data_IF_212654227482
#
_entry.id   IF_212654227482
#
_cell.length_a   1.000
_cell.length_b   1.000
_cell.length_c   1.000
_cell.angle_alpha   90.00
_cell.angle_beta   90.00
_cell.angle_gamma   90.00
#
_symmetry.space_group_name_H-M   'P 1'
#
loop_
_entity.id
_entity.type
_entity.pdbx_description
1 polymer ?
#
# COMPACT_ATOMS: atom_id res chain seq x y z
N UNK A 1 5.61 -37.44 21.01
CA UNK A 1 5.24 -36.09 20.00
C UNK A 1 6.37 -35.65 20.46
N UNK A 2 7.16 -35.35 19.91
CA UNK A 2 8.21 -35.88 19.30
C UNK A 2 9.41 -36.14 19.52
N UNK A 3 10.35 -37.73 20.24
CA UNK A 3 11.62 -37.58 20.07
C UNK A 3 12.67 -37.38 19.27
N UNK A 4 12.44 -36.63 17.91
CA UNK A 4 13.31 -37.05 17.04
C UNK A 4 14.25 -35.28 17.38
N UNK A 5 13.89 -34.67 17.81
CA UNK A 5 14.71 -33.28 18.37
C UNK A 5 15.34 -33.37 19.60
N UNK A 6 15.64 -34.61 20.32
CA UNK A 6 16.37 -34.43 21.46
C UNK A 6 17.57 -34.83 21.01
N UNK A 7 18.12 -35.20 19.91
CA UNK A 7 19.27 -35.55 19.37
C UNK A 7 20.35 -34.20 18.72
N UNK A 8 20.27 -33.13 18.80
CA UNK A 8 20.66 -32.10 18.39
C UNK A 8 21.34 -31.17 19.30
N UNK A 9 22.19 -32.23 20.05
CA UNK A 9 22.85 -31.72 21.59
C UNK A 9 24.02 -30.55 20.98
N UNK A 10 24.52 -30.39 19.41
CA UNK A 10 25.40 -29.50 19.04
C UNK A 10 24.62 -28.74 17.43
N UNK A 11 24.43 -27.51 17.69
CA UNK A 11 23.22 -26.60 17.06
C UNK A 11 24.62 -26.39 16.07
N UNK A 12 25.55 -26.10 15.89
CA UNK A 12 26.74 -25.79 15.56
C UNK A 12 26.97 -26.17 13.87
N UNK A 13 26.57 -27.42 13.26
CA UNK A 13 26.40 -27.54 12.39
C UNK A 13 25.52 -27.42 11.37
N UNK A 14 24.29 -26.81 12.06
CA UNK A 14 23.09 -26.52 11.89
C UNK A 14 23.46 -25.30 11.26
N UNK A 15 23.75 -24.13 12.14
CA UNK A 15 24.06 -23.00 12.36
C UNK A 15 25.30 -22.86 10.88
N UNK A 16 26.45 -23.43 10.23
CA UNK A 16 27.08 -23.24 9.72
C UNK A 16 26.23 -23.86 8.23
N UNK A 17 25.41 -24.79 7.84
CA UNK A 17 24.78 -25.08 6.53
C UNK A 17 23.68 -24.29 6.83
N UNK A 18 22.83 -23.23 8.04
CA UNK A 18 22.11 -22.37 7.29
C UNK A 18 22.53 -21.04 7.24
N UNK A 19 23.84 -20.60 7.43
CA UNK A 19 24.58 -19.60 7.05
C UNK A 19 24.35 -19.58 5.67
N UNK A 20 25.10 -20.54 5.02
CA UNK A 20 25.13 -20.82 3.81
C UNK A 20 23.86 -21.07 2.82
N UNK A 21 23.12 -21.69 3.22
CA UNK A 21 22.07 -21.74 2.57
C UNK A 21 20.91 -20.30 2.58
N UNK A 22 20.70 -19.64 3.77
CA UNK A 22 20.65 -18.83 3.43
C UNK A 22 21.12 -17.33 2.61
N UNK A 23 22.07 -17.16 3.07
CA UNK A 23 23.28 -16.69 1.75
C UNK A 23 22.81 -17.21 0.57
N UNK A 24 22.79 -18.13 -0.22
CA UNK A 24 22.40 -18.81 -1.43
C UNK A 24 20.69 -18.42 -2.00
N UNK A 25 20.11 -18.35 -0.95
CA UNK A 25 18.72 -17.99 -0.80
C UNK A 25 18.52 -16.62 -0.88
N UNK A 26 19.00 -15.83 -0.27
CA UNK A 26 19.11 -14.13 0.02
C UNK A 26 19.81 -14.18 -2.01
N UNK A 27 20.80 -14.15 -2.33
CA UNK A 27 21.01 -14.21 -3.73
C UNK A 27 20.38 -14.10 -4.37
N UNK A 28 19.56 -15.62 -4.61
CA UNK A 28 18.66 -16.17 -5.68
C UNK A 28 17.20 -15.40 -5.70
N UNK A 29 17.23 -14.62 -4.49
CA UNK A 29 16.18 -13.52 -4.19
C UNK A 29 16.01 -11.98 -5.12
N UNK A 30 17.76 -11.56 -4.92
CA UNK A 30 18.27 -10.28 -5.46
C UNK A 30 18.18 -10.64 -6.47
N UNK A 31 18.23 -11.21 -7.30
CA UNK A 31 18.33 -11.77 -8.89
C UNK A 31 16.88 -12.30 -9.14
N UNK A 32 16.19 -12.66 -8.99
CA UNK A 32 14.46 -12.80 -9.14
C UNK A 32 13.86 -11.44 -8.96
N UNK A 33 14.11 -10.80 -7.61
CA UNK A 33 13.64 -9.25 -7.89
C UNK A 33 13.98 -8.10 -8.79
N UNK A 34 15.57 -8.26 -8.69
CA UNK A 34 15.85 -7.62 -9.98
C UNK A 34 15.25 -7.98 -11.44
N UNK A 35 15.24 -9.21 -11.77
CA UNK A 35 14.92 -9.26 -12.80
C UNK A 35 12.99 -9.40 -12.90
N UNK A 36 12.34 -9.62 -12.46
CA UNK A 36 11.26 -8.56 -12.27
C UNK A 36 10.78 -7.00 -12.39
N UNK A 37 11.73 -6.61 -11.32
CA UNK A 37 12.00 -5.31 -11.55
C UNK A 37 12.14 -4.84 -13.25
N UNK A 38 13.24 -5.15 -13.79
CA UNK A 38 13.88 -4.26 -14.68
C UNK A 38 13.26 -4.75 -16.38
N UNK A 39 13.29 -6.04 -16.33
CA UNK A 39 12.00 -6.70 -16.96
C UNK A 39 10.49 -7.46 -17.11
N UNK A 40 10.17 -8.08 -15.86
CA UNK A 40 8.94 -8.09 -15.91
C UNK A 40 7.71 -7.14 -15.85
N UNK A 41 8.11 -6.19 -14.98
CA UNK A 41 6.66 -4.96 -15.77
C UNK A 41 6.73 -4.12 -16.78
N UNK A 42 7.55 -4.77 -18.25
CA UNK A 42 7.84 -3.95 -19.43
C UNK A 42 6.99 -4.57 -19.88
N UNK A 43 6.14 -5.36 -19.76
CA UNK A 43 4.76 -6.36 -19.75
C UNK A 43 3.36 -5.70 -19.78
N UNK A 44 3.46 -5.06 -18.52
CA UNK A 44 2.29 -4.62 -17.91
C UNK A 44 2.09 -3.10 -18.90
N UNK A 45 0.48 -3.11 -19.01
CA UNK A 45 -0.14 -1.85 -18.99
C UNK A 45 -0.30 -0.91 -18.78
N UNK A 46 -1.03 -1.39 -17.20
CA UNK A 46 -2.00 -0.65 -16.69
C UNK A 46 -1.32 -1.00 -15.01
N UNK A 47 -1.44 -0.11 -13.70
CA UNK A 47 -1.30 -0.52 -12.41
C UNK A 47 -0.16 -0.78 -12.26
N UNK A 48 0.89 -0.92 -12.94
CA UNK A 48 2.50 -0.94 -12.85
C UNK A 48 2.94 -0.79 -11.58
N UNK A 49 2.58 0.60 -11.33
CA UNK A 49 3.49 0.50 -9.90
C UNK A 49 2.44 0.76 -8.55
N UNK A 50 1.49 -0.23 -8.83
CA UNK A 50 0.88 -1.27 -7.64
C UNK A 50 1.08 -2.54 -7.57
N UNK A 51 1.68 -3.22 -8.89
CA UNK A 51 2.09 -4.39 -8.71
C UNK A 51 3.98 -4.56 -8.50
N UNK A 52 4.38 -2.99 -8.54
CA UNK A 52 5.97 -2.94 -8.41
C UNK A 52 6.05 -2.59 -6.64
N UNK A 53 5.01 -1.77 -6.02
CA UNK A 53 4.84 -1.78 -4.63
C UNK A 53 4.51 -3.09 -3.90
N UNK A 54 3.86 -4.43 -4.56
CA UNK A 54 3.73 -5.42 -3.85
C UNK A 54 4.65 -6.25 -4.35
N UNK A 55 5.54 -6.47 -4.95
CA UNK A 55 6.93 -7.16 -4.62
C UNK A 55 7.76 -6.43 -4.37
N UNK A 56 8.13 -4.86 -3.67
CA UNK A 56 8.78 -4.68 -2.98
C UNK A 56 8.66 -5.07 -1.60
N UNK A 57 7.03 -4.99 -0.95
CA UNK A 57 6.61 -5.27 -0.55
C UNK A 57 7.11 -6.83 0.22
N UNK A 58 7.05 -7.42 -0.49
CA UNK A 58 7.32 -9.23 -0.48
C UNK A 58 8.68 -9.24 -0.21
N UNK A 59 9.63 -8.37 -0.57
CA UNK A 59 10.87 -8.51 -1.01
C UNK A 59 11.52 -8.14 0.35
N UNK A 60 10.83 -6.60 1.36
CA UNK A 60 11.22 -6.17 2.19
C UNK A 60 11.09 -7.46 3.89
N UNK A 61 10.76 -8.37 3.58
CA UNK A 61 10.11 -9.13 5.25
C UNK A 61 10.68 -10.13 4.88
N UNK A 62 11.00 -10.87 3.45
CA UNK A 62 11.83 -12.30 3.06
C UNK A 62 12.99 -11.54 3.09
N UNK A 63 13.97 -10.52 3.21
CA UNK A 63 15.28 -9.75 3.18
C UNK A 63 15.62 -9.89 4.46
N UNK A 64 14.39 -9.73 5.57
CA UNK A 64 14.22 -9.41 6.96
C UNK A 64 14.74 -10.60 7.42
N UNK A 65 13.86 -11.88 6.81
CA UNK A 65 13.60 -13.07 7.27
C UNK A 65 15.37 -13.82 7.03
N UNK A 66 15.85 -13.72 6.16
CA UNK A 66 17.08 -14.20 5.74
C UNK A 66 18.28 -13.37 6.34
N UNK A 67 18.43 -12.25 6.39
CA UNK A 67 19.33 -11.32 7.16
C UNK A 67 19.25 -11.51 8.73
N UNK A 68 18.00 -12.13 8.66
CA UNK A 68 17.98 -12.40 10.65
C UNK A 68 18.67 -14.05 10.48
N UNK A 69 18.13 -15.24 9.47
CA UNK A 69 19.01 -15.84 9.91
C UNK A 69 20.32 -16.43 9.59
N UNK A 70 20.87 -15.06 9.09
CA UNK A 70 22.22 -14.93 8.71
C UNK A 70 23.36 -14.77 10.20
N UNK A 71 22.30 -13.35 10.34
CA UNK A 71 23.03 -12.89 12.06
C UNK A 71 22.68 -13.59 13.12
N UNK A 72 21.69 -14.39 12.89
CA UNK A 72 21.57 -15.19 14.32
C UNK A 72 22.80 -16.46 14.33
N UNK A 73 22.89 -16.94 13.07
CA UNK A 73 23.44 -17.91 12.90
C UNK A 73 25.34 -17.69 12.69
N UNK A 74 25.33 -16.35 12.51
CA UNK A 74 27.06 -15.76 13.27
C UNK A 74 27.03 -15.36 14.65
N UNK A 75 26.24 -14.88 15.27
CA UNK A 75 25.95 -14.58 16.88
C UNK A 75 26.09 -16.20 17.49
N UNK A 76 25.86 -16.95 17.08
CA UNK A 76 25.86 -18.31 17.53
C UNK A 76 27.35 -19.13 17.39
N UNK A 77 27.33 -19.28 15.97
CA UNK A 77 28.94 -20.00 16.09
C UNK A 77 29.79 -18.89 16.84
N UNK A 78 29.74 -17.49 16.54
CA UNK A 78 30.82 -17.10 17.06
C UNK A 78 31.05 -15.51 17.57
N UNK A 79 30.07 -15.76 18.25
CA UNK A 79 30.03 -14.39 19.37
C UNK A 79 29.04 -14.99 20.81
N UNK A 80 30.10 -14.56 21.82
CA UNK A 80 29.09 -15.38 23.45
C UNK A 80 28.37 -14.11 24.08
N UNK A 81 26.89 -14.29 22.99
CA UNK A 81 26.14 -13.02 23.52
C UNK A 81 25.40 -13.75 24.66
N UNK A 82 24.49 -12.53 25.54
CA UNK A 82 24.05 -13.50 27.18
C UNK A 82 22.34 -13.69 26.05
N UNK A 83 21.80 -14.73 26.56
CA UNK A 83 20.25 -15.10 26.48
C UNK A 83 19.25 -13.97 26.21
N UNK A 84 19.41 -12.91 27.25
CA UNK A 84 18.46 -11.40 27.54
C UNK A 84 18.88 -11.15 26.37
N UNK A 85 20.12 -10.78 25.22
CA UNK A 85 20.08 -10.05 24.44
C UNK A 85 19.73 -10.85 23.33
N UNK A 86 20.02 -11.88 23.27
CA UNK A 86 19.49 -12.42 21.65
C UNK A 86 17.84 -12.24 22.01
N UNK A 87 17.44 -12.44 23.21
CA UNK A 87 16.02 -12.03 23.29
C UNK A 87 15.50 -10.62 22.77
N UNK A 88 16.14 -9.69 23.21
CA UNK A 88 15.67 -8.21 22.64
C UNK A 88 15.74 -8.06 21.11
N UNK A 89 16.96 -8.83 20.50
CA UNK A 89 17.06 -8.68 19.25
C UNK A 89 16.15 -9.58 18.24
N UNK A 90 15.48 -10.48 19.13
CA UNK A 90 14.55 -10.88 18.31
C UNK A 90 13.00 -10.66 18.66
N UNK A 91 12.87 -10.02 19.63
CA UNK A 91 11.75 -9.03 19.44
C UNK A 91 11.59 -7.83 18.72
N UNK A 92 13.28 -7.14 18.11
CA UNK A 92 12.96 -6.07 17.48
C UNK A 92 13.12 -6.73 15.81
N UNK A 93 13.73 -8.06 15.59
CA UNK A 93 13.30 -8.43 14.56
C UNK A 93 11.86 -9.19 14.42
N UNK A 94 10.59 -9.41 15.41
CA UNK A 94 9.94 -9.47 15.26
C UNK A 94 8.74 -8.06 15.25
N UNK A 95 9.09 -6.95 15.77
CA UNK A 95 8.23 -5.93 15.54
C UNK A 95 8.46 -5.14 13.63
N UNK A 96 9.57 -5.29 13.30
CA UNK A 96 9.95 -4.99 12.00
C UNK A 96 9.34 -6.42 11.10
N UNK A 97 9.45 -7.09 11.46
CA UNK A 97 8.93 -7.99 10.67
C UNK A 97 7.36 -8.17 10.49
N UNK A 98 7.18 -8.12 11.56
CA UNK A 98 5.39 -7.81 11.55
C UNK A 98 4.78 -7.31 10.80
N UNK A 99 5.37 -5.55 10.89
CA UNK A 99 5.18 -4.27 10.40
C UNK A 99 5.57 -4.51 8.64
N UNK A 100 6.46 -5.44 8.51
CA UNK A 100 6.66 -5.52 6.86
C UNK A 100 5.83 -6.61 6.03
N UNK A 101 5.68 -7.52 6.97
CA UNK A 101 4.59 -8.50 6.83
C UNK A 101 2.94 -8.15 6.79
N UNK A 102 2.33 -7.55 7.62
CA UNK A 102 1.12 -7.18 7.43
C UNK A 102 0.92 -6.04 5.97
N UNK A 103 2.31 -5.12 6.14
CA UNK A 103 2.11 -4.20 4.60
C UNK A 103 2.33 -4.84 3.55
N UNK A 104 2.96 -5.86 3.82
CA UNK A 104 2.48 -6.92 2.21
C UNK A 104 1.24 -7.12 2.32
N UNK A 105 0.68 -7.94 3.21
CA UNK A 105 -1.05 -8.29 2.98
C UNK A 105 -2.01 -7.00 2.88
N UNK A 106 -1.80 -5.92 3.52
CA UNK A 106 -2.62 -4.92 3.35
C UNK A 106 -2.69 -4.62 2.01
N UNK A 107 -1.33 -4.58 1.08
CA UNK A 107 -1.36 -3.73 0.18
C UNK A 107 -2.12 -5.32 -0.96
N UNK A 108 -1.68 -6.56 -0.58
CA UNK A 108 -2.09 -7.42 -1.27
C UNK A 108 -4.14 -7.59 -1.33
N UNK A 109 -4.66 -7.27 0.02
CA UNK A 109 -5.50 -6.83 -0.19
C UNK A 109 -6.75 -5.84 -0.81
N UNK A 110 -5.55 -4.56 -1.14
CA UNK A 110 -5.33 -3.81 -1.79
C UNK A 110 -6.02 -3.96 -3.12
N UNK A 111 -5.33 -4.72 -3.54
CA UNK A 111 -5.22 -5.02 -5.26
C UNK A 111 -6.49 -6.49 -5.14
N UNK A 112 -6.66 -7.27 -4.67
CA UNK A 112 -7.70 -7.94 -4.92
C UNK A 112 -9.39 -7.39 -4.33
N UNK A 113 -9.43 -6.29 -3.70
CA UNK A 113 -10.60 -5.29 -3.42
C UNK A 113 -10.43 -4.54 -4.42
N UNK A 114 -9.96 -4.05 -5.52
CA UNK A 114 -9.96 -3.19 -6.53
C UNK A 114 -10.41 -4.17 -7.82
N UNK A 115 -10.06 -4.88 -7.51
CA UNK A 115 -10.49 -6.67 -8.67
C UNK A 115 -11.76 -6.43 -8.49
N UNK A 116 -12.17 -6.87 -7.11
CA UNK A 116 -13.53 -7.64 -6.95
C UNK A 116 -14.42 -7.04 -7.02
N UNK A 117 -15.78 -7.16 -7.34
CA UNK A 117 -17.12 -6.94 -7.11
C UNK A 117 -18.10 -7.06 -6.03
N UNK A 118 -17.36 -7.74 -4.39
CA UNK A 118 -17.75 -7.42 -3.40
C UNK A 118 -17.09 -6.56 -2.58
N UNK A 119 -17.72 -5.60 -2.39
CA UNK A 119 -16.94 -4.51 -1.24
C UNK A 119 -17.32 -3.77 -0.03
N UNK A 120 -17.29 -3.44 0.81
CA UNK A 120 -17.45 -2.84 2.45
C UNK A 120 -16.82 -1.20 2.42
N UNK A 121 -17.32 -0.20 2.30
CA UNK A 121 -16.72 1.25 2.39
C UNK A 121 -16.31 1.35 4.06
N UNK A 122 -15.48 2.66 4.03
CA UNK A 122 -15.18 3.29 5.24
C UNK A 122 -14.43 4.04 5.30
N UNK A 123 -14.16 5.38 5.78
CA UNK A 123 -13.18 7.03 5.58
C UNK A 123 -12.19 6.86 6.75
N UNK A 124 -12.41 5.62 7.40
CA UNK A 124 -10.94 6.25 8.27
C UNK A 124 -9.33 5.23 7.96
N UNK A 125 -8.21 5.54 7.86
CA UNK A 125 -6.96 5.56 7.50
C UNK A 125 -6.45 4.32 7.92
N UNK A 126 -5.79 3.93 9.60
CA UNK A 126 -5.90 3.11 9.91
C UNK A 126 -6.97 1.90 10.20
N UNK A 127 -8.23 1.87 9.43
CA UNK A 127 -9.02 0.57 9.40
C UNK A 127 -9.06 0.83 8.03
N UNK A 128 -8.90 1.45 7.20
CA UNK A 128 -8.03 0.88 6.09
C UNK A 128 -7.48 0.04 5.81
N UNK A 129 -6.42 0.30 6.30
CA UNK A 129 -5.29 -1.09 6.29
C UNK A 129 -5.35 -2.38 6.88
N UNK A 130 -6.11 -2.03 8.35
CA UNK A 130 -6.71 -3.82 8.10
C UNK A 130 -7.84 -4.52 7.87
N UNK A 131 -8.61 -3.44 7.31
CA UNK A 131 -9.64 -3.53 6.19
C UNK A 131 -9.56 -4.39 5.27
N UNK A 132 -7.95 -3.74 4.46
CA UNK A 132 -8.08 -4.68 3.21
C UNK A 132 -7.31 -5.95 3.88
N UNK A 133 -6.63 -6.29 5.08
CA UNK A 133 -6.06 -7.24 5.27
C UNK A 133 -7.32 -8.22 5.42
N UNK A 134 -8.26 -7.94 5.76
CA UNK A 134 -9.99 -8.49 6.25
C UNK A 134 -10.69 -9.00 5.09
N UNK A 135 -10.09 -7.96 3.74
CA UNK A 135 -11.21 -8.73 2.97
C UNK A 135 -10.09 -9.41 1.91
N UNK A 136 -8.71 -10.09 2.53
CA UNK A 136 -8.32 -11.72 2.00
C UNK A 136 -9.35 -12.75 2.26
N UNK A 137 -10.47 -12.43 3.20
CA UNK A 137 -11.33 -13.51 3.50
C UNK A 137 -10.40 -14.27 4.80
N UNK A 138 -11.37 -14.99 5.50
CA UNK A 138 -11.10 -15.32 7.05
C UNK A 138 -9.96 -16.99 6.69
N UNK A 139 -9.71 -17.56 6.01
CA UNK A 139 -8.75 -18.40 5.29
C UNK A 139 -7.26 -17.33 5.52
N UNK A 140 -7.68 -16.23 4.72
CA UNK A 140 -6.11 -15.98 4.35
C UNK A 140 -5.87 -14.96 5.78
N UNK A 141 -6.14 -14.66 6.71
CA UNK A 141 -6.24 -14.31 7.88
C UNK A 141 -5.60 -15.35 9.13
N UNK A 142 -6.48 -15.86 9.06
CA UNK A 142 -6.04 -17.43 9.55
C UNK A 142 -4.63 -17.39 9.32
N UNK A 143 -4.09 -17.87 8.32
CA UNK A 143 -2.75 -17.93 7.43
C UNK A 143 -1.68 -16.84 8.09
N UNK A 144 -2.01 -15.69 8.23
CA UNK A 144 -0.82 -14.39 8.65
C UNK A 144 -0.80 -14.92 10.00
N UNK A 145 -1.98 -14.66 10.72
CA UNK A 145 -2.02 -15.31 12.58
C UNK A 145 -1.31 -16.25 12.38
N UNK A 146 -1.51 -17.17 11.97
CA UNK A 146 -1.02 -18.62 12.20
C UNK A 146 1.05 -18.39 11.83
N UNK A 147 1.22 -17.88 10.90
CA UNK A 147 2.69 -17.27 11.00
C UNK A 147 3.33 -16.42 11.54
N UNK A 148 2.88 -15.40 12.04
CA UNK A 148 3.07 -14.93 12.88
C UNK A 148 3.12 -15.65 14.62
N UNK A 149 2.55 -16.07 15.04
CA UNK A 149 2.63 -17.56 15.94
C UNK A 149 3.71 -18.44 15.72
N UNK A 150 4.05 -19.26 14.45
CA UNK A 150 4.90 -19.55 14.39
C UNK A 150 5.86 -19.47 14.40
N UNK A 151 6.45 -18.22 13.67
CA UNK A 151 7.70 -17.63 13.95
C UNK A 151 8.20 -17.29 14.55
N UNK A 152 6.90 -16.56 15.50
CA UNK A 152 7.75 -15.19 17.48
C UNK A 152 7.75 -16.60 18.15
N UNK A 153 5.67 -16.94 18.12
CA UNK A 153 5.21 -17.12 19.77
C UNK A 153 5.64 -18.75 19.83
N UNK A 154 5.49 -19.75 18.62
CA UNK A 154 5.92 -21.23 18.97
C UNK A 154 7.47 -21.29 19.90
N UNK A 155 8.80 -20.43 19.11
CA UNK A 155 9.62 -20.60 19.81
C UNK A 155 9.97 -20.20 21.24
N UNK A 156 8.80 -19.68 21.69
CA UNK A 156 8.82 -19.20 23.54
C UNK A 156 8.58 -20.06 24.30
N UNK A 157 7.86 -20.89 23.61
CA UNK A 157 7.02 -21.91 24.17
C UNK A 157 7.44 -22.82 24.98
N UNK A 158 8.94 -23.06 24.66
CA UNK A 158 10.28 -24.63 24.81
C UNK A 158 10.85 -24.24 26.35
N UNK A 159 10.87 -22.83 26.71
CA UNK A 159 11.57 -21.65 28.21
C UNK A 159 11.23 -21.13 28.66
N UNK A 160 11.98 -20.01 29.58
CA UNK A 160 11.31 -19.08 30.40
C UNK A 160 11.11 -17.71 29.20
N UNK A 161 9.86 -17.32 29.20
CA UNK A 161 9.60 -16.22 28.14
C UNK A 161 10.65 -14.86 28.37
N UNK A 162 11.70 -14.21 28.35
CA UNK A 162 12.58 -13.17 28.51
C UNK A 162 14.02 -14.03 28.12
N UNK A 163 14.49 -15.23 27.67
CA UNK A 163 15.90 -15.68 27.92
C UNK A 163 15.46 -16.47 26.55
N UNK A 164 16.27 -16.41 25.59
CA UNK A 164 16.28 -17.05 24.00
C UNK A 164 17.93 -18.26 24.35
N UNK A 165 17.31 -19.24 24.44
CA UNK A 165 18.46 -20.76 24.30
C UNK A 165 18.70 -20.79 22.74
N UNK A 166 19.67 -21.51 22.43
CA UNK A 166 20.25 -22.05 21.20
C UNK A 166 19.24 -22.99 20.76
N UNK A 167 18.37 -23.58 21.02
CA UNK A 167 17.44 -24.23 20.47
C UNK A 167 15.86 -23.23 20.13
N UNK A 168 15.67 -22.20 21.03
CA UNK A 168 15.04 -21.48 20.60
C UNK A 168 15.28 -20.44 19.41
N UNK A 169 16.33 -19.79 19.63
CA UNK A 169 17.21 -19.25 18.01
C UNK A 169 16.66 -20.94 17.07
N UNK A 170 17.25 -21.60 17.09
CA UNK A 170 17.34 -22.90 16.03
C UNK A 170 15.56 -23.08 15.47
N UNK A 171 14.79 -23.35 16.26
CA UNK A 171 13.23 -23.28 15.82
C UNK A 171 12.86 -22.12 15.23
N UNK A 172 13.31 -21.12 15.47
CA UNK A 172 13.13 -19.70 14.89
C UNK A 172 14.04 -19.35 13.52
N UNK A 173 14.69 -19.64 13.36
CA UNK A 173 15.96 -19.45 12.04
C UNK A 173 15.03 -20.79 11.14
N UNK A 174 14.63 -22.43 11.28
CA UNK A 174 13.94 -22.85 10.51
C UNK A 174 12.86 -22.31 10.27
N UNK A 175 11.74 -22.06 11.14
CA UNK A 175 10.56 -21.48 10.42
C UNK A 175 10.52 -20.38 9.81
N UNK A 176 11.51 -19.15 9.97
CA UNK A 176 12.05 -17.98 9.11
C UNK A 176 12.45 -18.76 8.08
N UNK A 177 13.55 -19.70 7.86
CA UNK A 177 13.80 -20.61 6.91
C UNK A 177 12.67 -20.93 5.53
N UNK A 178 11.74 -22.02 6.48
CA UNK A 178 10.81 -22.72 5.98
C UNK A 178 10.17 -21.24 4.86
N UNK A 179 9.39 -20.50 5.73
CA UNK A 179 8.68 -19.15 5.48
C UNK A 179 9.39 -18.63 4.01
N UNK A 180 10.67 -18.60 4.15
CA UNK A 180 11.54 -17.71 3.31
C UNK A 180 10.94 -18.90 2.08
N UNK A 181 11.28 -19.74 2.07
CA UNK A 181 11.35 -20.76 0.88
C UNK A 181 10.14 -20.35 0.00
N UNK A 182 9.10 -21.11 0.92
CA UNK A 182 7.96 -21.21 0.66
C UNK A 182 7.33 -19.71 -0.26
N UNK A 183 7.68 -18.64 0.58
CA UNK A 183 6.97 -17.33 -0.32
C UNK A 183 7.96 -17.00 -1.58
N UNK A 184 9.69 -17.35 -1.93
CA UNK A 184 10.35 -18.12 -2.75
C UNK A 184 9.73 -18.81 -4.16
N UNK A 185 9.77 -20.02 -3.81
CA UNK A 185 8.38 -20.89 -4.68
C UNK A 185 7.53 -20.04 -4.88
N UNK A 186 6.72 -19.32 -4.75
CA UNK A 186 5.27 -18.95 -5.20
C UNK A 186 5.37 -17.05 -5.79
N UNK A 187 6.45 -16.36 -5.91
CA UNK A 187 6.78 -15.19 -6.33
C UNK A 187 6.35 -15.86 -7.60
N UNK A 188 7.34 -16.61 -8.57
CA UNK A 188 7.18 -16.75 -9.86
C UNK A 188 5.55 -16.87 -10.41
N UNK A 189 5.06 -18.19 -9.67
CA UNK A 189 3.44 -18.42 -9.91
C UNK A 189 2.42 -17.39 -9.58
N UNK A 190 2.85 -16.37 -8.98
CA UNK A 190 2.02 -14.87 -8.10
C UNK A 190 1.96 -14.06 -9.32
N UNK A 191 3.52 -13.57 -10.03
CA UNK A 191 3.78 -13.25 -11.37
C UNK A 191 2.70 -13.09 -12.62
N UNK A 192 2.80 -14.60 -12.84
CA UNK A 192 1.61 -15.12 -13.85
C UNK A 192 0.04 -14.67 -13.45
N UNK A 193 -0.33 -15.42 -12.38
CA UNK A 193 -1.11 -14.79 -11.87
C UNK A 193 -1.70 -13.36 -12.12
N UNK A 194 -1.29 -12.33 -11.32
CA UNK A 194 -1.21 -10.99 -11.62
C UNK A 194 -1.08 -10.36 -13.16
N UNK A 195 -0.04 -10.62 -14.12
CA UNK A 195 -0.46 -10.69 -15.24
C UNK A 195 -1.52 -10.91 -16.25
N UNK A 196 -1.74 -12.42 -15.88
CA UNK A 196 -3.43 -12.84 -16.07
C UNK A 196 -4.43 -12.16 -15.67
N UNK A 197 -4.41 -11.80 -14.52
CA UNK A 197 -5.27 -10.78 -14.06
C UNK A 197 -5.91 -9.36 -14.75
N UNK A 198 -5.08 -8.97 -14.83
CA UNK A 198 -4.86 -7.45 -16.00
C UNK A 198 -4.94 -7.61 -17.48
N UNK A 199 -4.61 -9.20 -17.62
CA UNK A 199 -4.51 -9.69 -19.12
C UNK A 199 -6.22 -9.61 -18.82
N UNK A 200 -7.05 -9.91 -18.06
CA UNK A 200 -8.13 -10.57 -18.07
C UNK A 200 -9.11 -9.67 -17.67
N UNK A 201 -8.89 -8.58 -17.09
CA UNK A 201 -9.97 -7.35 -16.83
C UNK A 201 -10.62 -6.43 -17.47
N UNK A 202 -11.42 -7.02 -18.42
CA UNK A 202 -11.73 -6.42 -18.96
C UNK A 202 -11.23 -5.96 -20.61
N UNK A 203 -11.44 -6.77 -21.95
CA UNK A 203 -11.18 -6.34 -22.88
C UNK A 203 -9.59 -6.23 -24.02
N UNK A 204 -9.35 -7.31 -24.82
CA UNK A 204 -8.41 -7.21 -25.89
C UNK A 204 -8.95 -5.50 -26.44
N UNK A 205 -7.74 -5.16 -25.97
CA UNK A 205 -7.10 -3.98 -27.27
C UNK A 205 -6.30 -4.57 -27.53
N UNK A 206 -5.90 -4.68 -29.15
CA UNK A 206 -4.80 -4.83 -29.22
C UNK A 206 -3.69 -4.08 -29.15
N UNK A 207 -2.90 -4.86 -29.06
CA UNK A 207 -1.34 -4.47 -28.92
C UNK A 207 -1.02 -3.43 -29.57
N UNK A 208 -1.51 -2.15 -29.22
CA UNK A 208 -1.39 -0.58 -30.43
C UNK A 208 0.47 -0.59 -29.82
N UNK A 209 0.75 -0.37 -31.23
CA UNK A 209 2.37 -0.06 -30.82
C UNK A 209 2.65 1.15 -30.28
N UNK A 210 1.78 2.21 -30.22
CA UNK A 210 2.02 3.18 -29.87
C UNK A 210 2.20 4.26 -28.38
N UNK A 211 3.61 4.40 -28.57
CA UNK A 211 4.22 4.73 -27.16
C UNK A 211 3.18 6.13 -26.71
N UNK A 212 2.18 6.48 -27.09
CA UNK A 212 1.68 7.22 -26.00
C UNK A 212 0.83 6.47 -25.35
N UNK A 213 1.32 6.41 -23.52
CA UNK A 213 0.93 5.95 -22.39
C UNK A 213 -1.09 6.92 -22.17
N UNK A 214 -1.82 5.57 -22.40
CA UNK A 214 -3.82 6.04 -22.55
C UNK A 214 -3.91 6.17 -21.26
N UNK A 215 -3.74 6.97 -20.54
CA UNK A 215 -4.54 7.61 -18.88
C UNK A 215 -6.11 7.04 -18.98
N UNK A 216 -6.82 6.71 -19.52
CA UNK A 216 -8.29 6.20 -20.09
C UNK A 216 -8.24 5.30 -18.90
N UNK A 217 -7.84 4.25 -19.16
CA UNK A 217 -8.00 3.28 -18.28
C UNK A 217 -7.51 3.09 -17.13
N UNK A 218 -6.51 3.68 -16.67
CA UNK A 218 -5.95 4.39 -15.42
C UNK A 218 -6.92 4.89 -14.48
N UNK A 219 -7.51 6.14 -15.33
CA UNK A 219 -8.76 7.10 -14.99
C UNK A 219 -9.59 6.13 -14.31
N UNK A 220 -10.08 5.23 -15.36
CA UNK A 220 -11.16 4.45 -14.54
C UNK A 220 -11.08 3.74 -13.55
N UNK A 221 -9.92 3.09 -13.31
CA UNK A 221 -9.62 2.53 -12.29
C UNK A 221 -9.61 2.88 -11.16
N UNK A 222 -9.30 4.50 -11.39
CA UNK A 222 -9.01 5.50 -10.49
C UNK A 222 -10.40 5.87 -9.59
N UNK A 223 -11.30 5.97 -10.93
CA UNK A 223 -12.71 6.27 -10.34
C UNK A 223 -13.50 5.20 -9.69
N UNK A 224 -13.33 3.73 -9.86
CA UNK A 224 -13.47 2.87 -9.52
C UNK A 224 -13.09 2.33 -7.78
N UNK A 225 -11.94 3.22 -7.78
CA UNK A 225 -10.96 3.36 -6.29
C UNK A 225 -11.75 4.23 -5.20
N UNK A 226 -11.75 5.49 -5.97
CA UNK A 226 -11.86 6.26 -5.30
C UNK A 226 -13.87 5.79 -4.86
N UNK A 227 -14.81 5.62 -5.51
CA UNK A 227 -15.81 5.18 -5.66
C UNK A 227 -16.00 4.29 -4.28
N UNK A 228 -15.19 2.62 -4.58
CA UNK A 228 -15.17 2.04 -3.25
C UNK A 228 -14.44 2.97 -2.08
N UNK A 229 -13.79 3.73 -2.14
CA UNK A 229 -13.34 4.02 -0.87
C UNK A 229 -13.98 5.23 0.03
N UNK A 230 -15.80 4.89 -0.97
CA UNK A 230 -16.68 5.73 0.11
C UNK A 230 -16.97 6.96 -0.62
N UNK A 231 -16.72 7.65 -1.80
CA UNK A 231 -16.53 8.62 -2.57
C UNK A 231 -17.52 8.59 -3.62
N UNK A 232 -19.03 8.67 -2.64
CA UNK A 232 -20.20 8.59 -3.37
C UNK A 232 -21.11 9.51 -4.33
N UNK A 233 -19.84 10.82 -4.27
CA UNK A 233 -20.28 11.52 -5.32
C UNK A 233 -19.70 11.66 -6.24
N UNK A 234 -18.93 10.68 -6.85
CA UNK A 234 -18.70 9.87 -7.75
C UNK A 234 -20.15 8.85 -9.06
N UNK A 235 -20.84 8.34 -7.97
CA UNK A 235 -21.83 8.31 -8.65
C UNK A 235 -23.48 8.86 -8.81
N UNK A 236 -23.64 9.36 -7.61
CA UNK A 236 -24.76 10.50 -7.26
C UNK A 236 -24.67 11.43 -6.98
N UNK A 237 -25.42 12.08 -7.18
CA UNK A 237 -25.53 13.86 -6.53
C UNK A 237 -25.64 13.62 -4.82
N UNK A 238 -24.88 14.20 -4.00
CA UNK A 238 -25.46 13.83 -2.21
C UNK A 238 -25.22 15.39 -1.71
N UNK A 239 -25.73 15.26 -0.64
CA UNK A 239 -25.84 15.68 0.23
C UNK A 239 -25.18 15.95 1.29
N UNK A 240 -24.59 17.13 1.57
CA UNK A 240 -23.05 16.89 3.24
C UNK A 240 -23.61 17.81 4.11
N UNK A 241 -22.52 17.74 5.54
CA UNK A 241 -22.42 18.52 6.25
C UNK A 241 -22.48 20.18 5.78
N UNK A 242 -21.31 20.21 4.29
CA UNK A 242 -20.78 21.35 4.20
C UNK A 242 -21.44 21.88 2.99
N UNK A 243 -22.07 21.31 2.00
CA UNK A 243 -22.35 21.48 1.05
C UNK A 243 -23.98 20.79 0.49
N UNK A 244 -25.08 21.93 0.10
CA UNK A 244 -26.45 21.35 0.04
C UNK A 244 -26.76 20.49 -0.99
N UNK A 245 -25.45 20.66 -2.22
CA UNK A 245 -25.55 19.45 -3.07
C UNK A 245 -24.10 19.02 -3.78
N UNK A 246 -23.31 18.17 -3.67
CA UNK A 246 -21.81 18.03 -4.51
C UNK A 246 -22.51 16.65 -5.24
N UNK A 247 -21.75 17.08 -6.42
CA UNK A 247 -21.52 15.89 -7.30
C UNK A 247 -20.01 16.08 -8.52
N UNK A 248 -19.34 15.11 -8.69
CA UNK A 248 -18.20 14.91 -9.57
C UNK A 248 -18.39 13.87 -10.32
N UNK A 249 -18.31 15.06 -11.89
CA UNK A 249 -17.91 14.14 -13.12
C UNK A 249 -16.97 13.90 -13.49
N UNK A 250 -16.23 12.85 -13.90
CA UNK A 250 -14.63 12.35 -14.15
C UNK A 250 -14.73 12.34 -15.82
N UNK A 251 -14.72 13.09 -16.88
CA UNK A 251 -14.97 12.79 -17.99
C UNK A 251 -13.68 12.04 -18.43
N UNK A 252 -13.61 10.96 -19.57
CA UNK A 252 -12.29 9.80 -19.97
C UNK A 252 -12.03 11.15 -20.42
N UNK A 253 -10.04 11.20 -20.04
CA UNK A 253 -9.16 12.26 -20.75
C UNK A 253 -7.97 11.39 -20.51
N UNK A 254 -7.52 11.58 -21.75
CA UNK A 254 -6.18 10.49 -21.92
C UNK A 254 -4.59 11.01 -21.55
N UNK A 255 -4.81 12.24 -20.68
CA UNK A 255 -3.59 12.79 -20.12
C UNK A 255 -3.37 13.16 -18.61
N UNK A 256 -4.67 13.05 -18.06
CA UNK A 256 -4.51 12.98 -16.98
C UNK A 256 -6.15 12.98 -15.91
N UNK A 257 -6.25 12.75 -15.12
CA UNK A 257 -7.18 12.74 -13.41
C UNK A 257 -7.92 14.10 -13.93
N UNK A 258 -9.29 14.05 -14.96
CA UNK A 258 -9.72 15.20 -14.68
C UNK A 258 -11.19 15.50 -13.95
N UNK A 259 -11.16 16.04 -12.81
CA UNK A 259 -12.55 15.99 -12.39
C UNK A 259 -13.18 17.26 -12.00
N UNK A 260 -14.65 17.19 -12.76
CA UNK A 260 -15.75 18.37 -12.46
C UNK A 260 -16.60 18.59 -11.48
N UNK A 261 -15.97 19.08 -10.71
CA UNK A 261 -17.06 19.26 -9.29
C UNK A 261 -18.10 20.05 -9.11
N UNK A 262 -19.37 19.65 -9.16
CA UNK A 262 -20.42 20.28 -9.02
C UNK A 262 -20.89 20.75 -7.40
N UNK A 263 -21.00 22.03 -7.20
CA UNK A 263 -21.15 22.03 -5.46
C UNK A 263 -22.32 23.46 -5.90
N UNK A 264 -23.31 23.02 -5.06
CA UNK A 264 -24.68 24.04 -4.39
C UNK A 264 -24.32 24.52 -3.19
N UNK A 265 -24.43 25.49 -2.62
CA UNK A 265 -24.60 25.55 -0.99
C UNK A 265 -25.46 26.86 -0.87
N UNK A 266 -26.17 27.10 -0.07
CA UNK A 266 -27.21 28.03 0.70
C UNK A 266 -26.16 29.01 1.19
N UNK A 267 -26.46 30.22 1.56
CA UNK A 267 -26.34 31.45 1.73
C UNK A 267 -25.26 31.25 2.98
N UNK A 268 -23.90 31.17 2.90
CA UNK A 268 -23.01 31.07 4.20
C UNK A 268 -21.77 31.79 3.83
N UNK A 269 -21.13 32.57 4.74
CA UNK A 269 -19.99 33.58 4.77
C UNK A 269 -18.94 33.11 3.28
N UNK A 270 -18.75 33.72 2.54
CA UNK A 270 -17.73 33.43 1.67
C UNK A 270 -16.45 32.82 2.09
N UNK A 271 -15.59 33.50 3.25
CA UNK A 271 -14.84 32.96 3.91
C UNK A 271 -14.92 31.09 4.48
N UNK A 272 -16.22 31.09 4.54
CA UNK A 272 -16.80 29.60 5.15
C UNK A 272 -16.65 28.93 3.73
N UNK A 273 -17.47 29.22 2.70
CA UNK A 273 -17.71 28.52 1.51
C UNK A 273 -16.24 28.33 0.98
N UNK A 274 -15.07 29.13 1.00
CA UNK A 274 -13.46 28.85 0.38
C UNK A 274 -13.26 28.16 1.68
N UNK A 275 -13.17 28.03 3.03
CA UNK A 275 -12.35 27.62 4.05
C UNK A 275 -13.05 25.45 3.44
N UNK A 276 -14.72 25.53 3.33
CA UNK A 276 -15.10 24.09 3.25
C UNK A 276 -14.29 23.69 1.44
N UNK A 277 -14.21 24.51 0.74
CA UNK A 277 -13.98 23.85 -0.47
C UNK A 277 -12.46 23.40 -0.40
N UNK A 278 -11.35 24.20 0.61
CA UNK A 278 -10.30 23.80 0.56
C UNK A 278 -10.23 22.60 1.40
N UNK A 279 -10.88 22.28 2.78
CA UNK A 279 -10.91 21.34 3.38
C UNK A 279 -11.23 20.51 2.54
N UNK A 280 -12.26 20.16 1.79
CA UNK A 280 -12.82 19.26 0.66
C UNK A 280 -11.74 19.31 -0.09
N UNK A 281 -10.79 19.88 -1.20
CA UNK A 281 -9.77 19.62 -1.79
C UNK A 281 -8.52 19.06 -0.97
N UNK A 282 -8.40 19.28 -0.47
CA UNK A 282 -7.29 18.98 0.40
C UNK A 282 -7.35 17.26 0.98
N UNK A 283 -8.59 17.01 1.18
CA UNK A 283 -8.88 15.47 1.43
C UNK A 283 -8.83 14.50 0.78
N UNK A 284 -9.65 15.15 -0.77
CA UNK A 284 -9.74 14.85 -1.77
C UNK A 284 -8.07 14.50 -2.82
N UNK A 285 -7.05 15.48 -2.39
CA UNK A 285 -6.00 15.51 -2.96
C UNK A 285 -5.20 14.56 -1.93
N UNK A 286 -5.76 14.12 -0.75
CA UNK A 286 -4.56 13.82 -0.28
C UNK A 286 -5.02 12.29 -0.74
N UNK A 287 -6.18 12.00 -0.20
CA UNK A 287 -6.99 10.81 -0.95
C UNK A 287 -6.14 9.90 -1.94
N UNK A 288 -6.34 10.61 -3.25
CA UNK A 288 -5.91 10.33 -4.60
C UNK A 288 -4.37 9.76 -4.70
N UNK A 289 -3.54 10.88 -3.73
CA UNK A 289 -2.21 10.42 -3.74
C UNK A 289 -1.79 9.70 -3.26
N UNK A 290 -2.54 8.73 -2.57
CA UNK A 290 -2.89 7.27 -1.60
C UNK A 290 -2.94 6.40 -2.62
N UNK A 291 -3.57 6.59 -3.92
CA UNK A 291 -3.84 5.48 -4.79
C UNK A 291 -3.11 5.42 -5.57
N UNK A 292 -2.91 4.09 -5.34
CA UNK A 292 -1.52 3.34 -6.52
C UNK A 292 -2.39 2.74 -7.58
N UNK A 293 -1.81 4.36 -8.70
CA UNK A 293 -2.11 3.62 -9.99
C UNK A 293 -0.90 4.83 -10.62
N UNK A 294 -0.88 5.02 -11.93
CA UNK A 294 0.44 5.49 -12.81
C UNK A 294 -0.03 6.99 -13.41
N UNK A 295 -1.75 7.51 -12.90
CA UNK A 295 -2.13 8.04 -13.07
C UNK A 295 -0.89 9.90 -12.28
N UNK A 296 -0.45 10.34 -12.73
CA UNK A 296 0.04 11.48 -11.96
C UNK A 296 -0.50 12.50 -12.02
N UNK A 297 -0.86 13.21 -13.07
CA UNK A 297 -1.82 14.66 -12.88
C UNK A 297 -3.04 14.72 -12.09
N UNK A 298 -3.39 15.58 -11.57
CA UNK A 298 -4.98 15.58 -11.40
C UNK A 298 -5.21 17.05 -11.30
N UNK A 299 -6.61 16.67 -12.11
CA UNK A 299 -7.10 18.65 -12.35
C UNK A 299 -8.46 18.31 -11.00
N UNK A 300 -8.73 19.33 -10.32
CA UNK A 300 -10.28 19.91 -9.22
C UNK A 300 -10.68 21.04 -10.01
N UNK A 301 -11.93 20.80 -10.60
CA UNK A 301 -12.40 21.95 -11.61
C UNK A 301 -13.40 22.12 -11.02
N UNK A 302 -14.02 23.49 -9.88
CA UNK A 302 -15.45 23.32 -9.46
C UNK A 302 -16.14 24.27 -10.07
N UNK A 303 -17.23 24.31 -9.99
CA UNK A 303 -18.67 24.81 -10.33
C UNK A 303 -19.50 25.05 -9.48
N UNK A 304 -19.31 26.31 -8.76
CA UNK A 304 -19.86 26.62 -7.14
C UNK A 304 -21.14 27.57 -7.55
N UNK A 305 -22.13 27.21 -7.15
CA UNK A 305 -23.53 27.77 -7.30
C UNK A 305 -23.91 28.34 -5.62
N UNK A 306 -24.03 29.80 -5.60
CA UNK A 306 -24.22 30.16 -3.68
C UNK A 306 -25.43 30.85 -4.32
N UNK A 307 -26.17 30.10 -3.69
CA UNK A 307 -27.99 30.41 -3.30
C UNK A 307 -27.80 32.08 -2.99
N UNK A 308 -28.93 33.01 -4.47
CA UNK A 308 -28.61 34.58 -4.31
C UNK A 308 -27.61 35.10 -5.47
N UNK A 309 -26.97 34.15 -5.91
CA UNK A 309 -26.03 34.70 -6.76
C UNK A 309 -26.06 34.08 -8.00
N UNK A 310 -26.19 34.94 -9.26
CA UNK A 310 -26.76 34.73 -10.82
C UNK A 310 -25.72 34.33 -11.10
N UNK A 311 -24.56 34.26 -10.69
CA UNK A 311 -23.36 33.66 -11.47
C UNK A 311 -22.60 32.56 -10.88
N UNK A 312 -22.20 31.86 -11.30
CA UNK A 312 -21.94 30.26 -10.98
C UNK A 312 -20.18 30.90 -11.16
N UNK A 313 -19.64 30.23 -9.95
CA UNK A 313 -18.24 31.06 -9.64
C UNK A 313 -17.53 29.50 -9.58
N UNK A 314 -16.18 29.55 -10.23
CA UNK A 314 -15.10 28.84 -10.64
C UNK A 314 -13.67 28.55 -9.57
N UNK A 315 -13.44 27.56 -8.97
CA UNK A 315 -12.30 27.44 -8.70
C UNK A 315 -11.55 26.36 -9.21
N UNK A 316 -10.06 26.40 -9.55
CA UNK A 316 -8.99 25.51 -10.64
C UNK A 316 -8.23 25.03 -9.60
N UNK A 317 -8.01 23.60 -9.29
CA UNK A 317 -6.43 23.20 -9.01
C UNK A 317 -6.36 22.24 -10.00
N UNK A 318 -4.70 22.48 -10.54
CA UNK A 318 -4.02 21.12 -11.04
C UNK A 318 -2.76 21.16 -10.25
N UNK A 319 -2.53 20.22 -10.18
CA UNK A 319 -1.51 19.34 -9.20
C UNK A 319 -0.73 18.16 -10.00
N UNK A 320 0.07 17.72 -9.23
CA UNK A 320 0.70 16.21 -9.92
C UNK A 320 0.85 15.79 -8.31
N UNK A 321 1.25 14.20 -8.15
CA UNK A 321 1.08 13.58 -7.17
C UNK A 321 2.83 14.16 -6.26
N UNK A 322 3.65 14.47 -6.50
CA UNK A 322 5.03 14.63 -6.57
C UNK A 322 4.86 16.17 -5.14
N UNK A 323 4.13 16.76 -6.12
CA UNK A 323 4.10 18.38 -5.29
C UNK A 323 3.07 18.27 -4.37
N UNK A 324 1.79 16.84 -4.30
CA UNK A 324 1.50 16.82 -3.33
C UNK A 324 1.61 16.28 -2.02
N UNK A 325 2.86 15.23 -2.22
CA UNK A 325 3.54 14.73 -1.41
C UNK A 325 4.96 15.72 -0.87
N UNK A 326 5.06 16.32 -1.35
CA UNK A 326 6.22 17.73 -1.09
C UNK A 326 5.21 19.03 0.01
N UNK A 327 4.12 19.07 -0.35
CA UNK A 327 3.11 20.17 0.35
C UNK A 327 2.99 19.27 1.85
N UNK A 328 2.51 17.99 1.72
CA UNK A 328 1.72 17.37 3.17
C UNK A 328 3.19 17.28 3.69
N UNK A 329 4.30 17.23 3.55
CA UNK A 329 4.90 17.14 4.43
C UNK A 329 5.77 18.57 5.23
N UNK A 330 5.53 19.43 4.16
CA UNK A 330 5.50 21.13 4.88
C UNK A 330 4.27 21.43 5.50
N UNK A 331 3.27 21.35 5.56
CA UNK A 331 1.92 21.71 5.68
C UNK A 331 1.02 20.73 6.19
N UNK A 332 0.71 21.45 7.48
CA UNK A 332 -0.48 20.67 8.20
C UNK A 332 -1.61 20.92 8.39
N UNK A 333 -2.07 22.30 7.88
CA UNK A 333 -3.73 22.48 7.31
C UNK A 333 -3.42 22.94 6.29
N UNK A 334 -5.06 22.73 5.82
CA UNK A 334 -5.79 22.32 4.36
C UNK A 334 -5.13 23.67 3.85
N UNK A 335 -5.55 25.11 4.64
CA UNK A 335 -5.37 26.06 3.53
C UNK A 335 -4.05 26.47 3.12
N UNK A 336 -3.00 26.31 4.28
CA UNK A 336 -1.56 26.27 3.57
C UNK A 336 -1.35 25.29 2.95
N UNK A 337 -1.87 24.36 2.57
CA UNK A 337 -1.28 22.92 1.68
C UNK A 337 -1.95 23.69 0.46
N UNK A 338 -3.14 24.20 0.28
CA UNK A 338 -3.92 24.65 -1.07
C UNK A 338 -3.05 25.81 -1.58
N UNK A 339 -2.82 26.89 -0.64
CA UNK A 339 -2.65 28.12 -1.11
C UNK A 339 -1.14 27.56 -1.57
N UNK A 340 -0.39 26.77 -1.54
CA UNK A 340 1.45 26.79 -1.83
C UNK A 340 1.02 26.01 -3.77
N UNK A 341 -0.12 25.12 -3.84
CA UNK A 341 0.11 24.94 -4.99
C UNK A 341 0.20 25.51 -5.95
N UNK A 342 1.66 25.27 -6.89
CA UNK A 342 1.78 26.09 -7.89
C UNK A 342 0.85 26.76 -9.15
N UNK A 343 -0.78 25.69 -9.24
CA UNK A 343 -1.10 26.01 -10.58
C UNK A 343 -2.33 25.66 -10.23
N UNK A 344 -3.13 27.08 -9.55
CA UNK A 344 -4.73 27.27 -9.21
C UNK A 344 -4.87 28.30 -10.08
N UNK A 345 -6.07 28.52 -10.13
CA UNK A 345 -6.92 29.27 -10.41
C UNK A 345 -8.29 29.89 -10.06
N UNK A 346 -8.83 30.82 -9.10
CA UNK A 346 -9.26 30.98 -8.16
C UNK A 346 -10.40 31.94 -8.56
N UNK A 347 -11.85 32.28 -8.60
CA UNK A 347 -12.80 33.22 -8.90
C UNK A 347 -12.50 34.31 -8.29
N UNK A 348 -12.56 35.53 -8.97
CA UNK A 348 -12.23 37.31 -8.09
C UNK A 348 -12.25 37.48 -6.66
N UNK A 349 -14.08 36.83 -6.47
CA UNK A 349 -14.92 36.71 -5.32
C UNK A 349 -13.73 36.01 -4.46
N UNK A 350 -13.10 35.11 -4.53
CA UNK A 350 -12.38 34.35 -3.66
C UNK A 350 -10.90 34.69 -3.68
N UNK A 351 -10.60 35.98 -4.26
CA UNK A 351 -9.01 36.20 -4.59
C UNK A 351 -8.80 37.21 -3.52
N UNK A 352 -9.63 38.17 -3.47
CA UNK A 352 -9.34 39.65 -2.81
C UNK A 352 -9.95 39.39 -1.12
N UNK A 353 -9.63 38.53 -0.43
CA UNK A 353 -9.73 38.24 1.00
C UNK A 353 -8.83 37.97 2.13
#
# INVERSE_FOLDING_TARGET
MIDIFKELSDYNKYFESQLALSGTILGLIIATSTFILQSGFASFQYSRSMFIKYYVHQSKFIFLSLAYNILFSLIVLYLSISSTTLFSFHIIFALIFSKYFLDFYSHKGYIETIHSTKYNPYKNGILKYFRYIENLGYIQNIIIYATLYIIFFYPLHFNYAFKLNEHQVFMTTVSCLAFSTLVVIRIIPQFFTFSEQEYKSKTKNEVIDNIEVDLSKENEILKDVLVKNGRNELLEQIETENFDSLFINMPNNKKEAFFVINIEISDKNIYEIIKEIENYSYEFLIEISNIHIDTNSFVLSYFIKIKNDTKTRNYFIRTNRNEIDELRKKNNKPKDFINNISNKLIDELFRNI
#
